data_IF_885736898655
#
_entry.id   IF_885736898655
#
_cell.length_a   1.000
_cell.length_b   1.000
_cell.length_c   1.000
_cell.angle_alpha   90.00
_cell.angle_beta   90.00
_cell.angle_gamma   90.00
#
_symmetry.space_group_name_H-M   'P 1'
#
loop_
_entity.id
_entity.type
_entity.pdbx_description
1 polymer ?
#
# COMPACT_ATOMS: atom_id res chain seq x y z
N UNK A 1 -23.06 25.05 1.28
CA UNK A 1 -22.20 25.34 0.68
C UNK A 1 -20.96 24.03 1.88
N UNK A 2 -21.54 24.41 3.07
CA UNK A 2 -20.70 24.10 4.34
C UNK A 2 -20.41 22.65 4.84
N UNK A 3 -22.07 21.60 4.21
CA UNK A 3 -21.69 20.10 4.31
C UNK A 3 -20.75 19.31 3.06
N UNK A 4 -20.89 20.07 2.16
CA UNK A 4 -19.85 18.92 0.84
C UNK A 4 -18.53 19.59 1.21
N UNK A 5 -18.10 20.78 1.49
CA UNK A 5 -16.75 20.78 2.18
C UNK A 5 -16.29 19.80 3.27
N UNK A 6 -17.23 20.01 4.15
CA UNK A 6 -17.06 18.68 5.61
C UNK A 6 -16.89 17.32 5.11
N UNK A 7 -17.64 16.76 4.18
CA UNK A 7 -17.69 15.48 3.59
C UNK A 7 -16.19 15.12 2.82
N UNK A 8 -15.99 16.17 2.40
CA UNK A 8 -15.02 16.05 1.23
C UNK A 8 -13.48 16.17 2.30
N UNK A 9 -13.44 17.06 3.21
CA UNK A 9 -12.36 16.76 4.15
C UNK A 9 -12.02 16.00 4.85
N UNK A 10 -13.58 15.08 5.49
CA UNK A 10 -13.34 14.28 6.58
C UNK A 10 -12.82 12.95 5.25
N UNK A 11 -13.12 12.76 4.15
CA UNK A 11 -12.76 11.53 3.08
C UNK A 11 -11.32 11.68 2.83
N UNK A 12 -10.95 12.93 2.59
CA UNK A 12 -9.42 13.46 2.30
C UNK A 12 -8.47 12.48 4.06
N UNK A 13 -9.52 13.11 4.58
CA UNK A 13 -7.88 12.98 6.25
C UNK A 13 -8.13 11.50 6.16
N UNK A 14 -9.24 10.55 6.29
CA UNK A 14 -9.28 9.36 6.42
C UNK A 14 -8.28 9.02 5.00
N UNK A 15 -8.28 8.77 3.95
CA UNK A 15 -7.18 9.31 2.95
C UNK A 15 -5.86 8.81 3.18
N UNK A 16 -5.77 10.29 3.71
CA UNK A 16 -4.40 10.47 4.12
C UNK A 16 -3.60 9.52 5.24
N UNK A 17 -4.95 9.53 6.39
CA UNK A 17 -4.52 8.50 7.46
C UNK A 17 -3.99 6.97 7.17
N UNK A 18 -4.61 6.80 6.43
CA UNK A 18 -4.88 5.00 5.84
C UNK A 18 -3.84 4.97 4.82
N UNK A 19 -3.76 5.83 3.87
CA UNK A 19 -2.33 5.66 3.36
C UNK A 19 -0.70 6.15 4.18
N UNK A 20 -1.07 6.54 5.26
CA UNK A 20 -0.06 6.93 6.09
C UNK A 20 0.50 5.79 7.07
N UNK A 21 -0.34 5.27 7.71
CA UNK A 21 -0.65 3.92 8.04
C UNK A 21 -0.15 2.87 7.45
N UNK A 22 -0.41 2.48 5.85
CA UNK A 22 -0.23 1.47 5.01
C UNK A 22 1.10 1.54 4.56
N UNK A 23 1.43 3.15 4.58
CA UNK A 23 3.60 3.41 4.33
C UNK A 23 4.18 2.63 5.76
N UNK A 24 4.07 3.15 6.49
CA UNK A 24 4.38 2.93 8.01
C UNK A 24 4.49 1.84 8.13
N UNK A 25 3.56 0.64 7.83
CA UNK A 25 3.64 -0.53 8.15
C UNK A 25 4.38 -1.19 7.85
N UNK A 26 4.43 -1.17 6.15
CA UNK A 26 5.03 -1.79 5.32
C UNK A 26 6.40 -1.18 5.33
N UNK A 27 6.61 0.04 5.54
CA UNK A 27 8.24 0.43 5.91
C UNK A 27 8.97 -0.20 7.42
N UNK A 28 8.27 -0.61 8.62
CA UNK A 28 8.48 -1.24 9.50
C UNK A 28 8.66 -2.55 9.31
N UNK A 29 7.34 -3.25 8.81
CA UNK A 29 8.02 -4.86 8.44
C UNK A 29 9.54 -5.01 7.18
N UNK A 30 9.61 -4.19 6.21
CA UNK A 30 10.78 -4.22 5.65
C UNK A 30 12.26 -4.25 6.95
N UNK A 31 12.20 -2.68 7.52
CA UNK A 31 13.05 -3.20 8.64
C UNK A 31 13.28 -4.13 9.30
N UNK A 32 12.39 -4.45 9.60
CA UNK A 32 12.59 -5.62 10.78
C UNK A 32 13.56 -6.44 9.78
N UNK A 33 12.35 -7.23 8.97
CA UNK A 33 13.05 -8.36 7.96
C UNK A 33 14.38 -8.87 7.68
N UNK A 34 14.88 -7.41 7.02
CA UNK A 34 16.22 -6.91 6.77
C UNK A 34 17.11 -7.23 7.91
N UNK A 35 17.02 -6.06 9.34
CA UNK A 35 17.45 -5.94 10.62
C UNK A 35 17.89 -7.87 10.97
N UNK A 36 17.20 -8.80 10.83
CA UNK A 36 16.49 -10.39 11.50
C UNK A 36 17.69 -10.87 10.21
N UNK A 37 17.46 -10.54 8.87
CA UNK A 37 18.15 -11.30 7.57
C UNK A 37 19.89 -11.33 7.98
N UNK A 38 19.98 -9.74 8.43
CA UNK A 38 21.47 -9.42 8.71
C UNK A 38 21.84 -9.93 9.94
N UNK A 39 21.21 -10.60 10.92
CA UNK A 39 21.08 -11.15 12.41
C UNK A 39 21.46 -12.68 12.19
N UNK A 40 20.59 -13.09 11.36
CA UNK A 40 20.88 -14.35 10.98
C UNK A 40 22.09 -14.62 9.90
N UNK A 41 22.81 -13.49 8.99
CA UNK A 41 23.81 -14.05 8.34
C UNK A 41 24.82 -13.94 9.24
N UNK A 42 25.35 -12.87 10.25
CA UNK A 42 26.28 -12.30 11.01
C UNK A 42 26.63 -14.05 11.86
N UNK A 43 25.13 -14.11 12.50
CA UNK A 43 25.70 -15.71 12.85
C UNK A 43 25.91 -16.92 12.21
N UNK A 44 25.27 -16.73 11.32
CA UNK A 44 25.80 -18.28 9.70
C UNK A 44 27.62 -17.68 9.72
N UNK A 45 28.29 -16.04 9.35
CA UNK A 45 29.24 -15.85 8.86
C UNK A 45 30.08 -16.24 9.91
N UNK A 46 29.71 -15.92 11.50
CA UNK A 46 30.16 -16.08 12.78
C UNK A 46 31.01 -18.04 13.18
N UNK A 47 29.16 -18.47 13.27
CA UNK A 47 29.46 -19.97 12.96
C UNK A 47 30.45 -20.17 12.20
N UNK A 48 30.72 -20.33 10.68
CA UNK A 48 31.48 -20.76 9.31
C UNK A 48 32.97 -20.14 10.12
N UNK A 49 33.43 -19.13 10.62
CA UNK A 49 34.72 -18.38 10.91
C UNK A 49 35.27 -19.32 12.30
N UNK A 50 34.23 -19.85 13.15
CA UNK A 50 34.82 -20.67 13.87
C UNK A 50 34.90 -22.28 13.72
N UNK A 51 34.12 -22.85 13.08
CA UNK A 51 34.21 -23.45 12.46
C UNK A 51 35.88 -24.22 11.61
N UNK A 52 35.93 -22.95 10.86
CA UNK A 52 37.50 -23.12 9.99
C UNK A 52 38.37 -22.96 10.63
N UNK A 53 37.96 -21.94 11.93
CA UNK A 53 39.01 -21.79 13.30
C UNK A 53 39.51 -23.23 13.99
N UNK A 54 38.23 -23.89 14.26
CA UNK A 54 38.67 -25.18 15.08
C UNK A 54 38.83 -26.30 14.10
N UNK A 55 38.88 -26.51 12.87
CA UNK A 55 39.47 -27.15 11.66
C UNK A 55 41.02 -26.94 11.64
N UNK A 56 41.10 -25.86 11.50
CA UNK A 56 42.75 -24.77 11.14
C UNK A 56 43.49 -25.42 12.72
N UNK A 57 43.10 -25.06 14.11
CA UNK A 57 43.36 -25.25 15.26
C UNK A 57 43.63 -26.88 15.41
N UNK A 58 42.72 -27.97 15.06
CA UNK A 58 42.72 -29.32 14.77
C UNK A 58 43.72 -29.89 14.10
N UNK A 59 43.64 -29.19 12.90
CA UNK A 59 45.29 -29.47 12.42
C UNK A 59 46.70 -29.23 12.63
N UNK A 60 46.72 -27.96 13.29
CA UNK A 60 47.99 -27.51 13.52
C UNK A 60 48.10 -28.36 15.37
N UNK A 61 47.35 -28.99 15.55
CA UNK A 61 47.63 -29.51 16.88
C UNK A 61 47.76 -31.12 16.54
N UNK A 62 47.36 -31.28 15.48
CA UNK A 62 47.66 -32.92 15.19
C UNK A 62 49.47 -33.05 14.41
N UNK A 63 49.37 -31.89 13.76
CA UNK A 63 51.34 -31.72 13.00
C UNK A 63 51.68 -31.74 14.38
N UNK A 64 51.58 -30.75 15.58
CA UNK A 64 52.28 -30.80 16.42
C UNK A 64 52.68 -32.14 17.37
N UNK A 65 51.23 -32.85 17.41
CA UNK A 65 51.27 -34.10 17.73
C UNK A 65 52.35 -35.07 17.36
N UNK A 66 52.17 -34.95 15.86
CA UNK A 66 53.16 -35.83 15.13
C UNK A 66 54.69 -35.05 15.23
N UNK A 67 55.16 -33.96 15.64
CA UNK A 67 56.35 -33.49 15.62
C UNK A 67 57.15 -33.82 17.12
N UNK A 68 56.13 -34.35 18.30
CA UNK A 68 56.59 -34.62 19.06
C UNK A 68 56.76 -36.37 19.40
N UNK A 69 56.48 -37.57 18.29
CA UNK A 69 56.79 -38.50 18.07
C UNK A 69 58.30 -38.63 17.49
N UNK A 70 59.06 -37.94 17.57
CA UNK A 70 60.09 -38.14 16.30
C UNK A 70 61.23 -38.51 17.52
N UNK A 71 62.10 -39.67 17.38
CA UNK A 71 63.17 -40.48 18.02
C UNK A 71 64.91 -39.50 17.36
N UNK A 72 65.39 -39.68 18.37
CA UNK A 72 66.66 -39.01 18.24
C UNK A 72 67.76 -39.37 17.13
N UNK A 73 68.17 -37.93 16.76
CA UNK A 73 68.90 -37.99 14.98
C UNK A 73 67.68 -38.36 14.21
N UNK A 74 66.71 -38.38 14.61
CA UNK A 74 65.15 -37.86 13.18
C UNK A 74 65.54 -39.55 12.61
N UNK A 75 65.71 -40.46 13.60
CA UNK A 75 65.68 -42.09 12.89
C UNK A 75 64.59 -42.64 12.16
N UNK A 76 63.35 -42.19 12.75
CA UNK A 76 62.00 -42.71 13.02
C UNK A 76 61.39 -41.45 11.67
N UNK A 77 62.17 -40.64 10.76
CA UNK A 77 61.45 -39.41 9.94
C UNK A 77 60.34 -40.33 9.37
N UNK A 78 60.90 -41.04 8.33
CA UNK A 78 60.34 -41.59 7.16
C UNK A 78 59.24 -41.75 7.81
N UNK A 79 58.94 -42.95 8.82
CA UNK A 79 57.67 -43.28 9.12
C UNK A 79 56.57 -42.39 9.88
N UNK A 80 57.12 -41.44 10.02
CA UNK A 80 56.41 -40.40 10.62
C UNK A 80 55.83 -39.52 9.50
N UNK A 81 56.88 -39.10 8.64
CA UNK A 81 56.33 -38.32 7.30
C UNK A 81 55.12 -39.32 6.71
N UNK A 82 55.20 -40.35 6.70
CA UNK A 82 54.27 -41.39 6.13
C UNK A 82 53.13 -41.67 6.48
N UNK A 83 53.07 -41.36 7.85
CA UNK A 83 51.84 -41.31 8.76
C UNK A 83 51.07 -40.02 9.28
N UNK A 84 51.90 -38.78 8.59
CA UNK A 84 51.19 -37.73 8.96
C UNK A 84 50.83 -37.64 7.33
N UNK A 85 51.42 -37.84 6.35
CA UNK A 85 50.69 -37.65 4.70
C UNK A 85 49.71 -38.90 4.26
N UNK A 86 49.55 -39.49 5.21
CA UNK A 86 48.38 -40.92 5.11
C UNK A 86 47.06 -40.09 5.86
N UNK A 87 47.16 -39.05 6.70
CA UNK A 87 46.32 -38.38 6.84
C UNK A 87 45.53 -37.60 5.74
N UNK A 88 44.57 -37.60 5.86
CA UNK A 88 43.79 -37.10 4.62
C UNK A 88 43.74 -35.22 4.45
N UNK A 89 44.33 -34.77 5.39
CA UNK A 89 44.27 -33.47 5.29
C UNK A 89 45.48 -32.75 5.03
N UNK A 90 46.45 -33.46 5.13
CA UNK A 90 48.06 -33.06 5.10
C UNK A 90 48.05 -33.70 3.07
N UNK A 91 48.43 -33.14 2.19
CA UNK A 91 49.00 -33.40 1.00
C UNK A 91 50.44 -34.09 0.85
N UNK A 92 51.49 -32.75 1.52
CA UNK A 92 52.69 -33.42 1.76
C UNK A 92 52.93 -32.88 3.00
N UNK A 93 53.91 -33.90 3.68
CA UNK A 93 54.94 -33.41 4.78
C UNK A 93 56.11 -33.44 5.14
N UNK A 94 56.81 -32.67 5.24
CA UNK A 94 58.27 -31.94 4.64
C UNK A 94 58.95 -31.93 5.82
N UNK A 95 60.12 -32.91 6.16
CA UNK A 95 61.07 -32.63 7.35
C UNK A 95 61.94 -31.79 7.29
N UNK A 96 62.49 -30.68 7.68
CA UNK A 96 63.77 -30.08 7.53
C UNK A 96 64.50 -29.72 9.04
N UNK A 97 65.87 -29.75 8.61
CA UNK A 97 66.70 -30.01 9.53
C UNK A 97 67.12 -28.68 10.30
N UNK A 98 67.84 -28.55 11.10
CA UNK A 98 68.21 -27.33 11.87
C UNK A 98 69.34 -26.35 11.40
N UNK A 99 69.32 -26.82 10.14
CA UNK A 99 70.51 -26.26 9.48
C UNK A 99 69.44 -25.46 7.87
N UNK A 100 67.93 -25.64 8.01
CA UNK A 100 66.69 -25.03 7.08
C UNK A 100 66.71 -25.92 5.68
N UNK A 101 68.09 -27.39 5.64
CA UNK A 101 67.98 -28.05 4.67
C UNK A 101 66.83 -29.17 4.82
N UNK A 102 65.68 -29.30 3.61
CA UNK A 102 64.95 -30.46 3.32
C UNK A 102 65.43 -31.87 3.88
N UNK A 103 65.72 -32.59 4.42
CA UNK A 103 65.81 -33.86 4.64
C UNK A 103 64.88 -34.87 4.06
N UNK A 104 63.84 -34.92 4.11
CA UNK A 104 62.94 -35.91 3.44
C UNK A 104 61.24 -35.08 3.50
N UNK A 105 60.50 -36.10 2.61
CA UNK A 105 59.56 -35.44 2.41
C UNK A 105 58.46 -36.61 1.95
N UNK A 106 57.59 -36.77 2.54
CA UNK A 106 55.87 -37.77 1.97
C UNK A 106 54.55 -37.01 1.59
N UNK A 107 54.08 -37.68 0.72
CA UNK A 107 52.42 -37.10 0.54
C UNK A 107 52.54 -36.72 -1.21
N UNK A 108 51.49 -36.54 -1.52
CA UNK A 108 51.29 -36.61 -3.16
C UNK A 108 51.72 -35.42 -3.82
N UNK A 109 52.75 -35.68 -4.54
CA UNK A 109 53.74 -34.45 -5.36
C UNK A 109 52.55 -34.09 -6.67
N UNK A 110 53.36 -32.86 -7.59
CA UNK A 110 52.24 -32.50 -8.33
C UNK A 110 52.86 -33.37 -9.15
N UNK A 111 51.55 -33.52 -10.52
CA UNK A 111 52.55 -34.14 -11.79
C UNK A 111 53.86 -34.01 -12.71
N UNK A 112 54.40 -34.37 -12.82
CA UNK A 112 55.95 -33.84 -13.22
C UNK A 112 57.06 -33.45 -12.21
N UNK A 113 56.75 -33.68 -10.63
CA UNK A 113 57.31 -33.42 -9.81
C UNK A 113 57.73 -34.66 -8.84
N UNK A 114 59.29 -34.14 -8.80
CA UNK A 114 60.14 -35.63 -8.47
C UNK A 114 60.68 -35.07 -6.61
N UNK A 115 60.84 -36.02 -5.98
CA UNK A 115 60.65 -35.68 -4.42
C UNK A 115 62.25 -35.28 -4.44
N UNK A 116 63.19 -36.01 -5.64
CA UNK A 116 64.56 -35.81 -5.33
C UNK A 116 64.70 -34.01 -6.14
N UNK A 117 63.88 -33.36 -6.21
CA UNK A 117 64.06 -32.17 -6.44
C UNK A 117 64.35 -30.70 -5.72
N UNK A 118 63.05 -31.39 -4.54
CA UNK A 118 63.02 -31.13 -3.02
C UNK A 118 64.14 -30.83 -2.06
N UNK A 119 64.78 -32.54 -2.35
CA UNK A 119 65.50 -33.00 -0.39
C UNK A 119 66.81 -31.95 -1.20
N UNK A 120 67.01 -31.47 -0.14
CA UNK A 120 68.86 -31.01 -0.18
C UNK A 120 68.23 -29.51 -0.35
N UNK A 121 67.03 -28.82 -0.89
CA UNK A 121 66.80 -27.65 -1.20
C UNK A 121 66.78 -27.07 0.70
N UNK A 122 67.56 -25.47 0.32
CA UNK A 122 67.55 -25.11 2.00
C UNK A 122 66.55 -24.01 1.61
N UNK A 123 65.43 -24.01 2.62
CA UNK A 123 64.75 -23.67 2.61
C UNK A 123 64.93 -22.10 4.00
N UNK A 124 66.27 -21.79 4.73
CA UNK A 124 66.75 -20.67 5.22
C UNK A 124 66.43 -19.53 5.00
N UNK A 125 65.62 -18.47 5.59
CA UNK A 125 65.29 -16.95 5.09
C UNK A 125 63.64 -17.23 4.49
N UNK A 126 62.79 -18.46 4.52
CA UNK A 126 61.71 -18.41 4.49
C UNK A 126 61.15 -18.45 6.09
N UNK A 127 60.33 -17.14 6.39
CA UNK A 127 59.65 -17.02 7.52
C UNK A 127 58.97 -18.13 7.88
N UNK A 128 58.40 -18.56 7.47
CA UNK A 128 57.50 -20.02 8.21
C UNK A 128 58.84 -20.80 8.22
N UNK A 129 59.51 -21.14 8.01
CA UNK A 129 60.59 -22.07 8.38
C UNK A 129 61.50 -21.36 9.31
N UNK A 130 62.07 -20.37 9.37
CA UNK A 130 62.69 -19.10 10.52
C UNK A 130 61.57 -19.39 11.83
N UNK A 131 60.58 -19.25 11.37
CA UNK A 131 59.90 -18.92 13.03
C UNK A 131 59.79 -20.22 13.56
N UNK A 132 59.53 -21.58 12.81
CA UNK A 132 59.87 -22.70 13.49
C UNK A 132 60.97 -23.32 14.08
N UNK A 133 62.20 -22.90 13.26
CA UNK A 133 63.06 -23.16 13.53
C UNK A 133 63.70 -22.02 15.17
N UNK A 134 62.91 -21.12 15.40
CA UNK A 134 62.97 -20.25 16.23
C UNK A 134 62.06 -20.89 17.30
N UNK A 135 61.77 -21.55 17.57
CA UNK A 135 60.70 -22.37 18.42
C UNK A 135 59.46 -22.87 17.90
N UNK A 136 58.41 -21.60 17.49
CA UNK A 136 57.34 -21.75 17.40
C UNK A 136 56.91 -22.36 16.34
N UNK A 137 55.38 -22.59 16.41
CA UNK A 137 54.14 -23.24 15.37
C UNK A 137 53.95 -22.47 14.33
N UNK A 138 53.98 -22.12 13.34
CA UNK A 138 53.32 -21.15 12.23
C UNK A 138 52.78 -21.25 11.42
N UNK A 139 51.51 -20.88 10.65
CA UNK A 139 51.11 -20.97 9.75
C UNK A 139 51.11 -20.17 8.73
N UNK A 140 51.57 -20.26 7.38
CA UNK A 140 51.66 -19.38 6.12
C UNK A 140 50.74 -19.06 5.99
N UNK A 141 50.68 -18.07 4.78
CA UNK A 141 49.38 -17.45 4.47
C UNK A 141 49.70 -18.23 2.86
N UNK A 142 48.33 -18.15 2.47
CA UNK A 142 47.76 -19.21 1.86
C UNK A 142 48.23 -19.03 0.25
N UNK A 143 49.01 -19.58 -0.51
CA UNK A 143 50.27 -19.00 -1.71
C UNK A 143 49.32 -20.03 -2.76
N UNK A 144 48.84 -18.97 -3.83
CA UNK A 144 48.19 -19.41 -5.42
C UNK A 144 49.41 -20.27 -5.65
N UNK A 145 49.52 -21.41 -6.68
CA UNK A 145 50.21 -22.46 -6.86
C UNK A 145 50.32 -21.93 -8.61
N UNK A 146 51.58 -22.79 -9.11
CA UNK A 146 51.33 -22.16 -10.73
C UNK A 146 50.11 -22.84 -11.43
N UNK A 147 49.77 -24.08 -11.35
CA UNK A 147 48.68 -24.68 -11.85
C UNK A 147 47.54 -24.32 -11.21
N UNK A 148 47.12 -23.27 -10.19
CA UNK A 148 45.85 -22.83 -10.05
C UNK A 148 45.39 -23.34 -8.45
N UNK A 149 46.37 -24.24 -8.08
CA UNK A 149 45.82 -24.52 -6.69
C UNK A 149 45.63 -23.30 -5.36
N UNK A 150 45.63 -23.62 -4.25
CA UNK A 150 45.74 -22.56 -3.47
C UNK A 150 45.84 -23.83 -2.46
N UNK A 151 47.54 -23.74 -1.89
CA UNK A 151 47.69 -24.27 -0.70
C UNK A 151 48.38 -23.64 0.67
N UNK A 152 48.34 -23.87 2.00
CA UNK A 152 49.35 -23.25 2.81
C UNK A 152 49.81 -24.13 3.68
N UNK A 153 50.72 -23.77 4.33
CA UNK A 153 52.07 -24.32 4.91
C UNK A 153 52.07 -23.90 6.32
N UNK A 154 51.47 -25.18 7.22
CA UNK A 154 51.86 -25.38 8.90
C UNK A 154 53.24 -26.00 9.19
N UNK A 155 53.91 -25.23 10.41
CA UNK A 155 55.27 -25.64 10.04
C UNK A 155 55.21 -26.12 12.32
N UNK A 156 55.75 -27.16 12.23
CA UNK A 156 56.32 -26.94 13.53
C UNK A 156 57.32 -27.60 14.27
N UNK A 157 58.00 -26.84 15.40
CA UNK A 157 59.44 -27.38 15.80
C UNK A 157 59.67 -29.12 16.05
N UNK A 158 60.90 -29.76 15.38
CA UNK A 158 61.01 -31.34 16.28
C UNK A 158 62.07 -30.71 17.56
N UNK A 159 61.17 -31.34 19.15
CA UNK A 159 62.40 -31.02 20.14
C UNK A 159 62.29 -32.65 20.19
N UNK A 160 63.49 -32.78 20.50
CA UNK A 160 63.69 -34.77 21.03
C UNK A 160 64.56 -34.18 22.12
N UNK A 161 64.33 -34.95 23.71
CA UNK A 161 65.30 -34.64 24.94
C UNK A 161 65.49 -32.86 24.65
N UNK A 162 64.42 -31.69 25.02
CA UNK A 162 64.03 -30.45 24.80
C UNK A 162 65.45 -29.57 23.89
N UNK A 163 66.31 -30.41 22.93
CA UNK A 163 66.84 -29.96 21.98
C UNK A 163 65.91 -30.13 20.58
N UNK A 164 66.17 -28.57 20.05
CA UNK A 164 65.52 -28.61 18.56
C UNK A 164 66.44 -29.64 17.71
N UNK A 165 66.09 -30.32 17.22
CA UNK A 165 66.84 -31.54 16.11
C UNK A 165 65.74 -30.64 14.67
N UNK A 166 64.86 -30.08 14.46
CA UNK A 166 64.14 -30.06 12.61
C UNK A 166 62.82 -29.38 13.04
N UNK A 167 62.47 -29.33 12.08
CA UNK A 167 60.43 -28.58 11.97
C UNK A 167 60.10 -30.17 11.02
N UNK A 168 59.37 -30.14 11.36
CA UNK A 168 58.10 -30.53 10.31
C UNK A 168 57.02 -29.52 9.61
N UNK A 169 57.37 -29.93 8.60
CA UNK A 169 56.34 -29.04 7.71
C UNK A 169 54.91 -29.86 7.13
N UNK A 170 53.78 -29.04 7.27
CA UNK A 170 52.51 -30.14 6.67
C UNK A 170 51.72 -29.22 5.41
N UNK A 171 51.67 -29.31 4.27
CA UNK A 171 51.31 -28.63 3.66
C UNK A 171 49.64 -29.31 3.61
N UNK A 172 48.34 -28.31 3.53
CA UNK A 172 47.38 -28.57 3.18
C UNK A 172 46.59 -27.94 2.13
N UNK A 173 45.94 -28.72 1.48
CA UNK A 173 45.09 -28.24 -0.05
C UNK A 173 43.95 -26.98 0.11
N UNK A 174 43.24 -26.25 0.09
CA UNK A 174 42.19 -25.45 0.41
C UNK A 174 41.12 -25.73 -1.04
N UNK A 175 41.92 -25.30 -1.84
CA UNK A 175 40.51 -26.04 -3.58
C UNK A 175 41.52 -25.40 -4.40
N UNK A 176 41.11 -25.83 -5.85
CA UNK A 176 41.58 -25.40 -6.99
C UNK A 176 39.73 -24.30 -7.53
N UNK A 177 40.50 -23.47 -8.12
CA UNK A 177 39.78 -22.73 -9.37
C UNK A 177 38.65 -23.40 -10.32
N UNK A 178 38.96 -24.81 -10.75
CA UNK A 178 38.60 -25.56 -11.98
C UNK A 178 38.25 -26.69 -11.11
N UNK A 179 38.01 -26.77 -9.92
CA UNK A 179 37.46 -28.06 -9.51
C UNK A 179 37.87 -29.48 -9.61
N UNK A 180 39.21 -29.38 -9.81
CA UNK A 180 39.93 -30.34 -10.54
C UNK A 180 39.98 -31.64 -9.53
N UNK A 181 40.51 -31.39 -8.08
CA UNK A 181 40.47 -32.36 -7.14
C UNK A 181 39.66 -32.44 -6.18
N UNK A 182 38.11 -33.42 -7.10
CA UNK A 182 37.02 -33.43 -6.21
C UNK A 182 37.18 -34.63 -4.73
N UNK A 183 37.05 -33.66 -4.06
CA UNK A 183 37.43 -33.91 -2.83
C UNK A 183 38.17 -34.38 -2.18
N UNK A 184 39.19 -34.23 -2.41
CA UNK A 184 41.32 -34.78 -1.77
C UNK A 184 41.26 -33.53 -0.89
N UNK A 185 40.88 -32.00 -1.33
CA UNK A 185 41.39 -30.93 -0.04
C UNK A 185 41.20 -31.48 1.61
N UNK A 186 41.73 -31.20 2.41
CA UNK A 186 40.86 -31.00 3.78
C UNK A 186 39.87 -30.44 3.81
N UNK A 187 38.85 -30.55 4.04
CA UNK A 187 37.74 -30.10 3.68
C UNK A 187 37.38 -29.36 5.40
N UNK A 188 38.14 -28.44 5.05
CA UNK A 188 38.13 -27.22 6.51
C UNK A 188 37.00 -26.32 6.30
N UNK A 189 36.55 -26.14 4.93
CA UNK A 189 35.50 -25.13 4.48
C UNK A 189 34.01 -26.28 4.79
N UNK A 190 33.82 -27.34 4.95
CA UNK A 190 32.53 -28.11 5.44
C UNK A 190 31.37 -27.29 5.67
N UNK A 191 32.28 -26.50 6.71
CA UNK A 191 30.66 -25.48 7.43
C UNK A 191 29.89 -24.60 5.91
N UNK A 192 30.42 -24.69 4.82
CA UNK A 192 30.30 -23.52 3.82
C UNK A 192 29.36 -24.40 3.01
N UNK A 193 29.69 -25.99 2.80
CA UNK A 193 28.98 -26.04 2.12
C UNK A 193 27.65 -26.62 2.14
N UNK A 194 26.67 -26.85 3.34
CA UNK A 194 25.62 -26.95 3.55
C UNK A 194 25.00 -25.80 3.01
N UNK A 195 25.67 -24.47 2.22
CA UNK A 195 25.09 -23.18 1.94
C UNK A 195 23.83 -23.71 0.74
N UNK A 196 22.16 -22.85 0.77
CA UNK A 196 21.58 -23.20 -0.37
C UNK A 196 22.49 -21.84 -1.47
N UNK A 197 23.20 -22.81 -2.50
CA UNK A 197 24.21 -21.42 -3.46
C UNK A 197 23.33 -20.93 -4.38
N UNK A 198 22.17 -21.17 -4.63
CA UNK A 198 20.94 -20.38 -4.95
C UNK A 198 20.69 -19.01 -4.51
N UNK A 199 20.67 -18.92 -2.97
CA UNK A 199 20.15 -17.51 -2.47
C UNK A 199 21.13 -17.26 -1.47
N UNK A 200 22.37 -17.80 -1.24
CA UNK A 200 23.81 -17.99 -0.34
C UNK A 200 24.59 -17.89 -1.19
N UNK A 201 26.05 -17.37 -0.90
CA UNK A 201 27.39 -17.75 -1.08
C UNK A 201 28.15 -17.58 -0.39
N UNK A 202 29.31 -18.02 -0.02
CA UNK A 202 30.22 -17.91 0.93
C UNK A 202 32.18 -17.68 0.19
N UNK A 203 32.35 -16.43 0.98
CA UNK A 203 33.61 -16.21 0.42
C UNK A 203 35.00 -16.09 1.67
N UNK A 204 36.36 -17.20 1.32
CA UNK A 204 37.17 -16.71 2.57
C UNK A 204 38.46 -15.79 1.86
N UNK A 205 38.86 -15.08 2.76
CA UNK A 205 39.22 -14.17 1.88
C UNK A 205 40.89 -13.96 3.37
N UNK A 206 41.68 -13.43 2.72
CA UNK A 206 42.55 -12.81 3.70
C UNK A 206 43.25 -11.10 3.24
N UNK A 207 43.38 -10.52 4.80
CA UNK A 207 42.81 -9.00 4.56
C UNK A 207 43.55 -7.94 3.74
N UNK A 208 44.80 -8.83 4.06
CA UNK A 208 45.94 -8.20 3.21
C UNK A 208 46.40 -8.94 2.00
N UNK A 209 45.62 -9.84 1.75
CA UNK A 209 45.93 -10.29 0.14
C UNK A 209 44.69 -10.48 -1.14
N UNK A 210 44.72 -10.15 -1.97
CA UNK A 210 44.20 -10.36 -3.12
C UNK A 210 43.62 -12.26 -3.63
N UNK A 211 43.71 -12.83 -2.47
CA UNK A 211 44.03 -14.15 -2.80
C UNK A 211 42.73 -14.77 -2.02
N UNK A 212 41.24 -14.98 -2.93
CA UNK A 212 40.83 -16.00 -2.24
C UNK A 212 40.31 -17.21 -2.37
N UNK A 213 40.54 -18.03 -0.82
CA UNK A 213 40.75 -18.92 -0.60
C UNK A 213 39.93 -19.97 -0.70
N UNK A 214 38.61 -19.42 -0.89
CA UNK A 214 37.46 -20.38 -0.95
C UNK A 214 36.55 -19.80 -1.60
N UNK A 215 35.39 -20.26 -2.75
CA UNK A 215 34.12 -19.63 -3.33
C UNK A 215 33.25 -21.08 -2.98
N UNK A 216 32.08 -20.52 -2.16
CA UNK A 216 31.13 -21.55 -2.26
C UNK A 216 30.08 -20.42 -2.80
N UNK A 217 29.80 -20.80 -4.54
CA UNK A 217 28.54 -20.20 -5.21
C UNK A 217 28.96 -18.75 -6.12
N UNK A 218 28.46 -18.24 -6.66
CA UNK A 218 28.85 -17.50 -7.29
C UNK A 218 28.07 -15.55 -6.61
N UNK A 219 28.79 -14.64 -6.77
CA UNK A 219 28.14 -13.40 -6.28
C UNK A 219 26.91 -13.22 -6.72
N UNK A 220 26.60 -12.15 -6.03
CA UNK A 220 25.42 -11.66 -6.27
C UNK A 220 25.21 -9.96 -6.59
N UNK A 221 24.55 -9.62 -7.77
CA UNK A 221 24.69 -8.29 -7.87
C UNK A 221 23.98 -7.45 -6.60
N UNK A 222 23.02 -8.09 -5.89
CA UNK A 222 22.22 -7.24 -4.63
C UNK A 222 22.02 -7.93 -3.73
N UNK A 223 23.04 -7.77 -3.16
CA UNK A 223 23.24 -8.70 -1.88
C UNK A 223 23.27 -7.98 -0.23
N UNK A 224 22.56 -9.19 0.89
CA UNK A 224 23.54 -8.58 1.58
C UNK A 224 24.17 -9.40 2.43
N UNK A 225 25.61 -8.54 3.11
CA UNK A 225 26.70 -9.23 3.29
C UNK A 225 26.64 -9.36 4.54
N UNK A 226 27.73 -10.25 5.21
CA UNK A 226 28.20 -10.13 6.47
C UNK A 226 29.82 -10.93 6.59
N UNK A 227 30.55 -10.17 7.60
CA UNK A 227 32.12 -10.55 7.42
C UNK A 227 32.47 -11.61 9.06
N UNK A 228 33.28 -12.24 9.19
CA UNK A 228 33.40 -12.84 10.41
C UNK A 228 34.98 -13.03 10.35
N UNK A 229 35.94 -13.09 11.27
CA UNK A 229 37.35 -13.32 11.40
C UNK A 229 37.80 -14.55 11.99
N UNK A 230 38.44 -15.70 11.22
CA UNK A 230 39.05 -16.62 11.71
C UNK A 230 40.05 -16.23 12.79
N UNK A 231 39.99 -16.81 14.40
CA UNK A 231 40.64 -16.23 15.32
C UNK A 231 42.17 -16.77 14.94
N UNK A 232 42.94 -17.78 14.44
CA UNK A 232 43.93 -18.22 14.08
C UNK A 232 44.82 -17.95 12.79
N UNK A 233 43.72 -17.44 11.78
CA UNK A 233 44.51 -16.74 10.83
C UNK A 233 44.35 -15.59 10.10
N UNK A 234 43.47 -15.10 10.80
CA UNK A 234 43.17 -13.74 10.36
C UNK A 234 41.86 -13.61 9.43
N UNK A 235 42.04 -14.90 8.76
CA UNK A 235 41.24 -14.59 7.25
C UNK A 235 39.77 -14.33 7.66
N UNK A 236 39.45 -13.55 6.89
CA UNK A 236 37.98 -13.40 7.23
C UNK A 236 36.70 -13.90 6.45
N UNK A 237 35.99 -14.61 6.88
CA UNK A 237 34.66 -15.20 5.97
C UNK A 237 33.30 -14.51 5.94
N UNK A 238 33.43 -14.11 4.38
CA UNK A 238 32.20 -13.67 3.48
C UNK A 238 31.29 -14.19 3.81
N UNK A 239 30.01 -14.22 4.31
CA UNK A 239 28.84 -14.59 3.99
C UNK A 239 27.74 -13.72 3.24
N UNK A 240 27.09 -13.75 2.06
CA UNK A 240 26.29 -13.35 1.18
C UNK A 240 24.89 -13.87 0.74
N UNK A 241 24.27 -13.17 0.67
CA UNK A 241 22.28 -13.50 0.09
C UNK A 241 22.10 -12.60 -0.32
N UNK A 242 21.08 -13.27 -1.58
CA UNK A 242 20.53 -12.68 -2.49
C UNK A 242 19.27 -11.90 -2.01
N UNK A 243 19.75 -10.49 -1.90
CA UNK A 243 18.29 -9.94 -1.81
C UNK A 243 17.39 -9.73 -3.02
N UNK A 244 17.63 -9.86 -3.98
CA UNK A 244 16.54 -9.27 -5.12
C UNK A 244 15.29 -10.31 -4.95
N UNK A 245 15.72 -11.66 -4.43
CA UNK A 245 14.44 -13.07 -4.35
C UNK A 245 13.83 -12.09 -3.12
N UNK A 246 14.00 -11.00 -2.72
CA UNK A 246 12.82 -10.55 -1.66
C UNK A 246 12.67 -9.17 -2.04
N UNK A 247 13.65 -8.59 -3.15
CA UNK A 247 12.69 -7.02 -3.19
C UNK A 247 11.66 -7.54 -4.48
N UNK A 248 11.80 -8.56 -5.04
CA UNK A 248 10.73 -8.90 -6.36
C UNK A 248 9.40 -9.13 -5.43
N UNK A 249 9.27 -9.79 -3.93
CA UNK A 249 8.57 -10.45 -3.15
C UNK A 249 7.82 -8.65 -2.52
N UNK A 250 8.37 -8.24 -2.04
CA UNK A 250 8.20 -6.80 -1.84
C UNK A 250 7.55 -5.81 -2.64
N UNK A 251 7.49 -5.84 -3.90
CA UNK A 251 7.25 -5.04 -4.71
C UNK A 251 5.77 -5.67 -5.23
N UNK A 252 5.41 -6.77 -5.00
CA UNK A 252 4.36 -7.12 -4.90
C UNK A 252 2.95 -7.29 -4.26
N UNK A 253 3.87 -7.10 -2.89
CA UNK A 253 2.71 -6.87 -1.83
C UNK A 253 2.44 -5.72 -1.62
N UNK A 254 3.51 -4.15 -1.66
CA UNK A 254 3.12 -3.11 -2.13
C UNK A 254 2.16 -3.05 -3.31
N UNK A 255 2.30 -3.31 -4.34
CA UNK A 255 1.07 -3.41 -5.74
C UNK A 255 0.12 -3.83 -5.09
N UNK A 256 -0.32 -4.89 -4.57
CA UNK A 256 -1.52 -5.32 -3.76
C UNK A 256 -2.01 -4.45 -2.78
N UNK A 257 -1.44 -4.08 -1.43
CA UNK A 257 -1.35 -3.36 -0.72
C UNK A 257 -2.02 -1.37 -1.44
N UNK A 258 -1.29 -1.08 -2.42
CA UNK A 258 -1.88 0.17 -2.71
C UNK A 258 -3.43 -0.10 -3.56
N UNK A 259 -3.33 -1.51 -4.18
CA UNK A 259 -4.20 -1.98 -5.32
C UNK A 259 -5.86 -1.94 -4.28
N UNK A 260 -5.55 -2.34 -2.98
CA UNK A 260 -6.78 -2.63 -2.30
C UNK A 260 -6.97 -1.17 -1.72
N UNK A 261 -6.01 -0.29 -1.65
CA UNK A 261 -6.14 1.38 -1.07
C UNK A 261 -6.92 2.17 -2.51
N UNK A 262 -6.60 2.07 -3.08
CA UNK A 262 -7.33 2.48 -4.52
C UNK A 262 -8.42 1.94 -4.90
N UNK A 263 -8.73 0.78 -4.77
CA UNK A 263 -10.56 -0.28 -4.74
C UNK A 263 -11.20 1.06 -3.26
N UNK A 264 -10.87 0.94 -2.07
CA UNK A 264 -11.32 1.25 -1.03
C UNK A 264 -11.63 3.04 -0.85
N UNK A 265 -11.10 3.85 -1.99
CA UNK A 265 -11.15 5.10 -2.23
C UNK A 265 -12.06 5.21 -3.58
N UNK A 266 -11.74 4.35 -4.39
CA UNK A 266 -12.69 3.89 -6.11
C UNK A 266 -13.89 3.88 -5.25
N UNK A 267 -14.40 3.05 -4.33
CA UNK A 267 -15.55 2.60 -3.85
C UNK A 267 -16.41 3.71 -2.59
N UNK A 268 -15.59 4.49 -1.89
CA UNK A 268 -15.85 5.19 -1.00
C UNK A 268 -15.79 6.82 -2.10
N UNK A 269 -15.44 7.08 -3.05
CA UNK A 269 -15.69 8.10 -4.37
C UNK A 269 -17.09 7.93 -4.67
N UNK A 270 -16.67 6.72 -5.27
CA UNK A 270 -18.35 5.87 -6.16
C UNK A 270 -19.66 6.18 -5.53
N UNK A 271 -19.63 5.88 -4.10
CA UNK A 271 -20.56 5.83 -2.83
C UNK A 271 -20.93 7.25 -2.86
N UNK A 272 -20.08 8.23 -2.48
CA UNK A 272 -19.82 9.95 -2.18
C UNK A 272 -20.86 10.04 -3.43
N UNK A 273 -20.38 10.04 -4.80
CA UNK A 273 -20.77 10.39 -6.06
C UNK A 273 -22.06 9.94 -6.00
N UNK A 274 -22.25 8.77 -6.11
CA UNK A 274 -24.28 7.81 -6.10
C UNK A 274 -24.90 8.49 -5.26
N UNK A 275 -24.89 8.72 -3.91
CA UNK A 275 -25.34 9.45 -3.06
C UNK A 275 -25.71 11.11 -3.28
N UNK A 276 -24.66 11.29 -3.45
CA UNK A 276 -24.44 13.00 -4.22
C UNK A 276 -25.65 13.35 -5.51
N UNK A 277 -25.84 12.41 -6.22
CA UNK A 277 -26.37 12.30 -7.37
C UNK A 277 -27.91 11.56 -7.29
N UNK A 278 -27.89 10.94 -6.20
CA UNK A 278 -29.63 10.68 -5.38
C UNK A 278 -30.26 11.68 -4.87
N UNK A 279 -29.61 12.64 -4.26
CA UNK A 279 -30.31 13.62 -3.41
C UNK A 279 -30.71 14.48 -4.09
N UNK A 280 -30.10 15.07 -4.77
CA UNK A 280 -29.60 16.06 -6.06
C UNK A 280 -31.02 15.75 -6.96
N UNK A 281 -31.49 14.62 -7.28
CA UNK A 281 -33.18 14.34 -7.97
C UNK A 281 -33.71 14.63 -7.23
N UNK A 282 -33.83 14.05 -6.24
CA UNK A 282 -35.00 14.02 -5.26
C UNK A 282 -35.07 15.80 -5.06
N UNK A 283 -34.25 16.45 -4.42
CA UNK A 283 -34.40 17.64 -4.60
C UNK A 283 -35.17 18.72 -5.82
N UNK A 284 -34.77 18.23 -7.01
CA UNK A 284 -35.01 18.60 -8.11
C UNK A 284 -36.93 18.25 -8.19
N UNK A 285 -37.10 17.28 -7.82
CA UNK A 285 -38.52 16.62 -7.98
C UNK A 285 -39.08 17.28 -7.24
N UNK A 286 -38.95 17.58 -6.06
CA UNK A 286 -39.23 18.74 -4.85
C UNK A 286 -39.60 19.52 -5.64
N UNK A 287 -38.65 20.13 -5.94
CA UNK A 287 -38.78 21.71 -6.26
C UNK A 287 -39.80 21.75 -7.74
N UNK A 288 -39.54 21.16 -8.27
CA UNK A 288 -40.91 20.82 -9.43
C UNK A 288 -42.33 20.63 -9.24
N UNK A 289 -42.55 19.49 -7.99
CA UNK A 289 -43.74 19.69 -7.58
C UNK A 289 -44.14 21.24 -6.92
N UNK A 290 -43.51 21.59 -6.30
CA UNK A 290 -43.86 23.48 -5.85
C UNK A 290 -43.98 24.21 -6.96
N UNK A 291 -42.95 24.19 -8.06
CA UNK A 291 -43.64 24.71 -9.27
C UNK A 291 -44.87 24.40 -9.56
N UNK A 292 -45.32 23.46 -10.07
CA UNK A 292 -46.90 22.88 -10.45
C UNK A 292 -47.85 23.13 -9.66
N UNK A 293 -47.53 22.75 -8.48
CA UNK A 293 -48.65 23.35 -7.17
C UNK A 293 -48.76 25.00 -7.75
N UNK A 294 -47.24 25.30 -7.66
CA UNK A 294 -47.76 26.80 -7.91
C UNK A 294 -48.40 27.87 -9.01
N UNK A 295 -48.12 26.46 -10.44
CA UNK A 295 -48.58 26.60 -11.54
C UNK A 295 -50.60 26.47 -11.42
N UNK A 296 -50.96 25.86 -10.22
CA UNK A 296 -52.16 25.47 -10.12
C UNK A 296 -52.35 23.95 -10.71
N UNK A 297 -51.76 23.00 -10.75
CA UNK A 297 -51.74 21.61 -10.72
C UNK A 297 -51.56 20.90 -9.74
N UNK A 298 -52.59 21.16 -9.09
CA UNK A 298 -53.31 20.33 -7.93
C UNK A 298 -52.63 18.74 -7.91
N UNK A 299 -53.25 18.24 -9.16
CA UNK A 299 -53.40 16.78 -9.16
C UNK A 299 -52.33 15.75 -9.11
N UNK A 300 -50.67 16.84 -8.59
CA UNK A 300 -49.53 15.84 -8.87
C UNK A 300 -49.25 15.83 -7.87
N UNK A 301 -48.65 14.10 -7.73
CA UNK A 301 -48.24 13.70 -6.51
C UNK A 301 -47.07 13.48 -6.39
N UNK A 302 -46.25 13.91 -5.43
CA UNK A 302 -44.54 13.08 -5.41
C UNK A 302 -44.49 11.78 -4.53
N UNK A 303 -43.52 10.76 -5.14
CA UNK A 303 -43.39 9.49 -4.58
C UNK A 303 -42.23 9.46 -4.17
N UNK A 304 -41.50 9.61 -2.97
CA UNK A 304 -40.33 9.01 -3.04
C UNK A 304 -39.88 7.98 -2.13
N UNK A 305 -39.16 7.48 -2.26
CA UNK A 305 -38.88 5.55 -1.92
C UNK A 305 -37.45 5.99 -0.93
N UNK A 306 -37.07 5.74 -0.21
CA UNK A 306 -35.83 5.10 0.36
C UNK A 306 -36.00 5.13 2.30
N UNK A 307 -35.18 6.66 2.43
CA UNK A 307 -35.31 7.75 3.92
C UNK A 307 -36.30 7.62 4.06
N UNK A 308 -36.73 7.58 5.64
CA UNK A 308 -38.04 8.39 6.04
C UNK A 308 -38.50 9.36 6.01
N UNK A 309 -37.38 10.47 5.63
CA UNK A 309 -37.45 11.82 6.06
C UNK A 309 -38.08 12.60 4.43
N UNK A 310 -37.95 11.65 3.79
CA UNK A 310 -38.38 11.64 1.75
C UNK A 310 -39.84 11.03 1.90
N UNK A 311 -39.89 9.97 2.65
CA UNK A 311 -41.93 9.68 3.09
C UNK A 311 -42.35 10.91 3.29
N UNK A 312 -41.82 11.17 4.79
CA UNK A 312 -42.42 12.15 5.42
C UNK A 312 -42.66 13.52 4.70
N UNK A 313 -41.86 14.02 3.82
CA UNK A 313 -41.73 14.98 2.83
C UNK A 313 -42.75 14.68 1.95
N UNK A 314 -42.87 13.69 0.99
CA UNK A 314 -43.81 13.65 -0.17
C UNK A 314 -45.45 13.41 0.34
N UNK A 315 -45.31 13.24 1.78
CA UNK A 315 -46.65 12.56 2.74
C UNK A 315 -47.30 14.17 2.97
N UNK A 316 -46.30 14.81 3.31
CA UNK A 316 -46.64 15.90 3.80
C UNK A 316 -46.99 17.46 2.35
N UNK A 317 -46.49 16.82 1.01
CA UNK A 317 -46.31 17.39 0.06
C UNK A 317 -47.92 17.12 -0.59
N UNK A 318 -47.83 15.58 -0.98
CA UNK A 318 -49.39 15.22 -1.51
C UNK A 318 -50.65 16.01 -0.52
N UNK A 319 -50.85 15.54 0.99
CA UNK A 319 -51.56 16.54 1.97
C UNK A 319 -51.88 17.76 1.45
N UNK A 320 -50.83 19.02 1.56
CA UNK A 320 -50.92 19.71 0.81
C UNK A 320 -51.63 20.07 -0.43
N UNK A 321 -51.18 19.24 -1.29
CA UNK A 321 -51.36 19.41 -2.88
C UNK A 321 -53.51 19.10 -2.58
N UNK A 322 -53.82 18.08 -2.19
CA UNK A 322 -54.96 17.62 -1.54
C UNK A 322 -56.00 18.59 -1.29
N UNK A 323 -55.46 19.34 -0.08
CA UNK A 323 -56.12 20.74 0.69
C UNK A 323 -56.07 21.79 -0.39
N UNK A 324 -55.71 22.03 -0.93
CA UNK A 324 -55.51 23.46 -2.24
C UNK A 324 -56.66 22.80 -3.26
N UNK A 325 -56.37 21.87 -3.89
CA UNK A 325 -57.45 21.15 -4.50
C UNK A 325 -58.56 21.48 -3.91
N UNK A 326 -58.88 20.82 -3.08
CA UNK A 326 -60.12 21.07 -2.65
C UNK A 326 -60.50 22.57 -1.88
N UNK A 327 -59.91 23.10 -1.57
CA UNK A 327 -60.41 24.78 -1.52
C UNK A 327 -60.77 24.98 -2.73
N UNK A 328 -59.78 24.90 -3.92
CA UNK A 328 -60.17 25.81 -4.96
C UNK A 328 -61.62 25.18 -5.38
N UNK A 329 -61.69 23.95 -5.55
CA UNK A 329 -63.06 23.50 -6.35
C UNK A 329 -64.24 24.16 -5.45
N UNK A 330 -63.78 24.09 -4.01
CA UNK A 330 -64.91 25.21 -2.96
C UNK A 330 -64.99 26.31 -3.64
N UNK A 331 -63.83 26.83 -3.86
CA UNK A 331 -64.25 28.56 -4.27
C UNK A 331 -64.69 28.82 -5.97
N UNK A 332 -64.82 27.63 -6.86
CA UNK A 332 -65.16 27.43 -8.04
C UNK A 332 -66.82 27.49 -7.97
N UNK A 333 -67.13 26.42 -6.57
CA UNK A 333 -68.54 25.96 -6.79
C UNK A 333 -68.94 27.72 -5.74
N UNK A 334 -68.65 28.30 -5.00
CA UNK A 334 -68.94 29.42 -4.49
C UNK A 334 -69.15 30.63 -5.57
N UNK A 335 -68.19 30.96 -6.52
CA UNK A 335 -68.42 31.47 -7.90
C UNK A 335 -69.11 31.33 -8.49
N UNK A 336 -69.55 30.04 -8.92
CA UNK A 336 -70.92 29.47 -10.06
C UNK A 336 -72.23 29.75 -9.28
N UNK A 337 -72.27 30.24 -7.99
CA UNK A 337 -73.14 30.16 -6.92
C UNK A 337 -73.42 32.25 -7.26
N UNK A 338 -72.82 32.72 -7.07
CA UNK A 338 -72.74 33.75 -6.47
C UNK A 338 -72.90 34.27 -8.26
N UNK A 339 -72.44 34.00 -9.31
CA UNK A 339 -72.92 33.79 -10.80
C UNK A 339 -73.92 33.71 -11.15
N UNK A 340 -74.62 32.78 -10.55
CA UNK A 340 -76.30 32.34 -10.83
C UNK A 340 -77.49 33.47 -10.06
N UNK A 341 -76.55 33.40 -8.75
CA UNK A 341 -77.83 34.99 -7.54
C UNK A 341 -77.83 35.88 -8.72
N UNK A 342 -76.07 36.48 -9.61
CA UNK A 342 -76.28 37.50 -9.45
C UNK A 342 -76.91 37.85 -11.04
N UNK A 343 -76.94 36.71 -12.39
CA UNK A 343 -78.19 36.57 -13.14
C UNK A 343 -79.46 36.15 -12.83
N UNK A 344 -79.77 35.64 -11.93
CA UNK A 344 -81.49 35.45 -11.51
C UNK A 344 -81.95 36.97 -10.93
N UNK A 345 -80.64 37.98 -10.20
CA UNK A 345 -81.02 39.25 -9.75
C UNK A 345 -80.84 40.39 -10.82
N UNK A 346 -80.64 40.18 -11.92
CA UNK A 346 -80.33 41.10 -13.11
C UNK A 346 -81.73 40.62 -14.05
N UNK A 347 -82.01 39.37 -14.09
CA UNK A 347 -82.86 39.38 -14.49
C UNK A 347 -84.50 39.65 -13.90
N UNK A 348 -84.58 40.01 -12.51
CA UNK A 348 -85.43 40.07 -11.87
C UNK A 348 -85.95 41.94 -11.67
N UNK A 349 -84.50 42.15 -12.31
CA UNK A 349 -84.16 43.59 -11.74
C UNK A 349 -85.00 44.37 -13.20
N UNK A 350 -84.38 43.47 -14.20
CA UNK A 350 -84.93 44.07 -15.60
C UNK A 350 -86.49 43.56 -15.34
N UNK A 351 -87.36 42.72 -15.36
CA UNK A 351 -88.69 42.48 -15.83
C UNK A 351 -89.32 43.97 -14.57
N UNK A 352 -88.79 43.74 -13.55
CA UNK A 352 -89.56 44.76 -12.33
C UNK A 352 -89.31 45.88 -13.16
N UNK A 353 -88.30 46.71 -13.16
CA UNK A 353 -88.21 47.93 -14.29
C UNK A 353 -89.13 47.61 -15.38
N UNK A 354 -89.41 46.64 -15.98
CA UNK A 354 -90.02 47.00 -17.10
C UNK A 354 -91.38 46.82 -17.15
N UNK A 355 -92.20 46.58 -15.99
CA UNK A 355 -93.18 46.46 -15.90
C UNK A 355 -93.66 47.78 -14.87
N UNK A 356 -92.78 48.33 -14.14
CA UNK A 356 -93.13 49.45 -13.38
C UNK A 356 -93.17 50.90 -14.34
N UNK A 357 -91.84 51.01 -15.59
CA UNK A 357 -92.39 51.42 -16.38
C UNK A 357 -93.77 51.80 -17.10
N UNK A 358 -94.07 50.09 -17.65
CA UNK A 358 -95.70 49.69 -18.26
C UNK A 358 -96.37 50.51 -17.62
N UNK A 359 -96.82 50.47 -16.14
CA UNK A 359 -97.90 50.76 -15.42
C UNK A 359 -97.72 52.05 -15.64
N UNK A 360 -96.65 52.47 -14.98
CA UNK A 360 -96.58 53.93 -14.84
C UNK A 360 -96.95 54.86 -16.09
N UNK A 361 -96.54 54.24 -17.43
CA UNK A 361 -97.01 55.18 -18.81
C UNK A 361 -98.64 54.51 -18.71
N UNK A 362 -98.99 53.55 -18.47
CA UNK A 362 -100.50 53.70 -18.12
C UNK A 362 -101.01 54.50 -17.36
N UNK A 363 -100.76 54.78 -16.39
CA UNK A 363 -100.91 56.29 -15.19
C UNK A 363 -101.21 57.47 -16.08
N UNK A 364 -100.02 57.46 -16.70
CA UNK A 364 -99.84 59.04 -17.31
C UNK A 364 -100.61 58.70 -18.45
N UNK A 365 -100.95 57.76 -18.97
CA UNK A 365 -102.08 58.13 -20.19
C UNK A 365 -103.41 58.30 -20.11
N UNK A 366 -103.59 57.26 -18.84
CA UNK A 366 -104.57 57.60 -18.45
C UNK A 366 -105.15 59.17 -17.81
N UNK A 367 -104.43 59.86 -16.95
CA UNK A 367 -104.50 61.35 -16.29
C UNK A 367 -104.49 62.02 -17.37
N UNK A 368 -103.57 61.95 -18.33
CA UNK A 368 -103.50 62.71 -19.49
C UNK A 368 -105.02 62.77 -20.06
N UNK A 369 -105.74 61.38 -20.37
CA UNK A 369 -107.08 61.44 -20.93
C UNK A 369 -107.83 62.18 -20.09
N UNK A 370 -107.95 61.88 -18.93
CA UNK A 370 -108.87 62.69 -17.55
C UNK A 370 -108.66 64.20 -17.88
N UNK A 371 -107.41 64.53 -18.05
CA UNK A 371 -107.16 65.92 -18.55
C UNK A 371 -107.90 66.50 -19.78
N UNK A 372 -108.05 65.81 -20.05
CA UNK A 372 -108.83 66.38 -21.98
C UNK A 372 -110.20 66.02 -21.39
N UNK A 373 -111.26 65.08 -20.48
CA UNK A 373 -112.06 65.00 -20.45
C UNK A 373 -112.65 66.21 -19.20
N UNK A 374 -112.09 66.42 -18.16
CA UNK A 374 -112.29 67.76 -17.04
C UNK A 374 -110.90 68.65 -16.96
N UNK A 375 -110.74 69.54 -17.55
CA UNK A 375 -110.07 71.10 -17.83
C UNK A 375 -109.67 71.20 -16.26
N UNK A 376 -111.40 70.89 -15.32
CA UNK A 376 -110.88 71.37 -13.97
C UNK A 376 -110.47 71.36 -13.00
N UNK A 377 -110.04 69.66 -13.20
CA UNK A 377 -109.10 68.95 -12.76
C UNK A 377 -106.87 69.52 -13.30
N UNK A 378 -107.06 70.03 -14.01
CA UNK A 378 -105.44 70.36 -14.30
C UNK A 378 -104.35 69.91 -13.56
N UNK A 379 -104.40 70.33 -12.70
CA UNK A 379 -103.45 70.40 -11.44
C UNK A 379 -103.56 69.56 -11.03
N UNK A 380 -104.52 68.89 -10.45
CA UNK A 380 -104.74 67.29 -10.28
C UNK A 380 -103.96 66.47 -10.68
N UNK A 381 -103.80 66.33 -12.22
CA UNK A 381 -102.99 65.12 -13.67
C UNK A 381 -101.61 66.03 -13.55
N UNK A 382 -101.82 67.21 -13.35
CA UNK A 382 -100.35 67.27 -13.36
C UNK A 382 -99.30 66.90 -12.26
N UNK A 383 -100.02 67.17 -10.94
CA UNK A 383 -99.49 66.17 -9.50
C UNK A 383 -99.27 64.54 -9.92
N UNK A 384 -100.53 63.78 -10.32
CA UNK A 384 -100.64 62.50 -11.12
C UNK A 384 -99.21 62.04 -11.84
N UNK A 385 -99.02 63.07 -13.10
CA UNK A 385 -97.97 62.84 -14.02
C UNK A 385 -96.42 63.16 -13.26
N UNK A 386 -96.80 63.93 -12.30
CA UNK A 386 -95.38 64.31 -11.35
C UNK A 386 -94.62 63.63 -10.85
N UNK A 387 -95.77 62.68 -9.83
CA UNK A 387 -95.38 61.43 -9.39
C UNK A 387 -95.21 60.39 -9.69
N UNK A 388 -95.44 60.26 -11.17
CA UNK A 388 -95.53 59.13 -11.83
C UNK A 388 -94.29 59.06 -12.94
N UNK A 389 -93.87 60.12 -12.66
CA UNK A 389 -92.02 60.22 -13.06
C UNK A 389 -91.39 60.29 -12.32
N UNK A 390 -91.57 60.59 -11.32
CA UNK A 390 -90.69 60.49 -9.90
C UNK A 390 -90.38 59.07 -9.78
N UNK A 391 -91.69 58.06 -9.96
CA UNK A 391 -91.47 56.98 -9.30
C UNK A 391 -90.82 56.11 -10.45
N UNK A 392 -90.37 56.33 -11.88
CA UNK A 392 -89.53 55.74 -12.82
C UNK A 392 -88.25 56.67 -12.06
N UNK A 393 -87.85 57.78 -11.94
CA UNK A 393 -86.55 58.20 -11.69
C UNK A 393 -86.03 57.13 -10.60
N UNK A 394 -87.34 57.42 -9.65
CA UNK A 394 -86.51 56.48 -8.62
C UNK A 394 -85.84 55.12 -8.54
N UNK A 395 -86.71 54.25 -9.51
CA UNK A 395 -86.34 52.98 -9.95
C UNK A 395 -85.40 52.91 -11.24
N UNK A 396 -85.11 54.08 -11.66
CA UNK A 396 -83.32 54.30 -12.38
C UNK A 396 -82.18 54.46 -11.80
N UNK A 397 -82.75 55.44 -10.43
CA UNK A 397 -81.76 55.57 -9.21
C UNK A 397 -81.37 54.10 -8.50
N UNK A 398 -81.54 53.22 -8.52
CA UNK A 398 -82.17 51.84 -7.82
C UNK A 398 -80.68 51.13 -8.49
N UNK A 399 -79.80 51.51 -8.77
CA UNK A 399 -78.37 50.78 -9.77
C UNK A 399 -77.56 50.41 -8.55
N UNK A 400 -77.61 48.71 -8.18
CA UNK A 400 -76.53 48.60 -7.47
C UNK A 400 -74.47 48.72 -7.95
N UNK A 401 -73.90 49.70 -7.12
CA UNK A 401 -72.66 50.00 -7.83
C UNK A 401 -71.77 48.78 -8.67
N UNK A 402 -71.54 49.14 -10.02
CA UNK A 402 -70.30 48.11 -10.68
C UNK A 402 -69.79 47.63 -9.92
N UNK A 403 -68.97 46.55 -10.27
CA UNK A 403 -67.90 45.92 -8.45
C UNK A 403 -66.83 46.64 -9.38
N UNK A 404 -65.99 47.30 -8.77
CA UNK A 404 -64.56 47.89 -9.13
C UNK A 404 -63.19 46.62 -9.57
N UNK A 405 -62.92 46.33 -11.15
CA UNK A 405 -62.09 45.83 -11.33
C UNK A 405 -60.76 45.64 -10.61
N UNK A 406 -60.18 45.06 -9.67
CA UNK A 406 -58.96 45.27 -8.92
C UNK A 406 -57.87 45.21 -10.30
N UNK A 407 -57.15 46.12 -10.04
CA UNK A 407 -56.19 46.31 -10.84
C UNK A 407 -54.92 45.46 -10.43
N UNK A 408 -54.43 44.60 -11.59
CA UNK A 408 -52.91 43.87 -11.50
C UNK A 408 -52.10 44.85 -11.55
N UNK A 409 -51.15 44.04 -10.52
CA UNK A 409 -49.64 43.78 -10.44
C UNK A 409 -49.18 42.65 -9.66
#
# INVERSE_FOLDING_TARGET
MRLRTQYALVLLTVLVVLGAVVVGTAELFQQQTIDQEREDLDETAALAATQIDESITGSESRLRGKSSEFAANLTNGEEILRSTAQETEFLLAILVGPDGVVRDMRGDLRPGESRSEYIGTNLSGERYIDEALGGNTYIQEPTREADGEITFTMTTPIYVDSTLQGVLAGTILLGDERGIHGGRGADLFRGLQPLNTSVQSAFVEQEDSTVRVHTAGEPFDDAITSTATVDSTGWTVRVERDRSAFTDRLELLQLVQFGSLLVVLVSVVGLGFYQYRSNLRQTERLLDGFDRIESGEFDHRLEFSGAREWEQISTGFNQLATGLREREATIREREAAIREREQRLSVLSRVLRHNLQNDTSVIITRAQLLAAEAPEHQDTVDDIVETAEGLVAHGEKARPPEPSRPSSR
#
